data_IF_100186396776
#
_entry.id   IF_100186396776
#
_cell.length_a   1.000
_cell.length_b   1.000
_cell.length_c   1.000
_cell.angle_alpha   90.00
_cell.angle_beta   90.00
_cell.angle_gamma   90.00
#
_symmetry.space_group_name_H-M   'P 1'
#
loop_
_entity.id
_entity.type
_entity.pdbx_description
1 polymer ?
#
# COMPACT_ATOMS: atom_id res chain seq x y z
N UNK A 1 -4.29 -19.05 -21.25
CA UNK A 1 -3.03 -19.35 -22.11
C UNK A 1 -1.66 -18.60 -21.98
N UNK A 2 -0.68 -19.45 -22.93
CA UNK A 2 1.06 -19.23 -22.34
C UNK A 2 1.28 -18.65 -24.04
N UNK A 3 2.12 -17.82 -23.74
CA UNK A 3 2.70 -16.51 -24.75
C UNK A 3 3.97 -16.11 -24.17
N UNK A 4 4.79 -15.90 -25.24
CA UNK A 4 6.19 -15.90 -25.40
C UNK A 4 6.25 -14.15 -24.84
N UNK A 5 7.50 -14.22 -23.77
CA UNK A 5 7.85 -12.50 -24.06
C UNK A 5 7.71 -11.50 -25.55
N UNK A 6 8.38 -12.30 -26.20
CA UNK A 6 8.42 -11.61 -28.04
C UNK A 6 7.04 -11.12 -28.39
N UNK A 7 6.26 -12.72 -27.92
CA UNK A 7 4.92 -12.52 -28.32
C UNK A 7 3.76 -11.29 -27.71
N UNK A 8 4.10 -11.43 -26.78
CA UNK A 8 3.64 -10.85 -25.41
C UNK A 8 3.69 -9.56 -26.01
N UNK A 9 4.88 -8.73 -26.18
CA UNK A 9 5.28 -7.01 -26.00
C UNK A 9 4.62 -6.80 -27.31
N UNK A 10 4.48 -7.39 -28.60
CA UNK A 10 3.41 -6.83 -29.54
C UNK A 10 2.14 -6.96 -29.70
N UNK A 11 1.44 -7.19 -28.47
CA UNK A 11 0.24 -7.55 -28.04
C UNK A 11 -0.49 -7.35 -26.90
N UNK A 12 0.27 -6.74 -26.05
CA UNK A 12 0.16 -6.26 -24.41
C UNK A 12 -1.59 -5.87 -24.49
N UNK A 13 -1.93 -5.45 -25.27
CA UNK A 13 -3.22 -4.94 -25.08
C UNK A 13 -4.32 -5.51 -25.22
N UNK A 14 -3.92 -6.76 -26.18
CA UNK A 14 -5.16 -7.95 -25.86
C UNK A 14 -4.83 -8.20 -24.94
N UNK A 15 -3.62 -9.17 -24.48
CA UNK A 15 -3.62 -9.78 -23.27
C UNK A 15 -4.24 -9.27 -22.12
N UNK A 16 -3.91 -8.13 -21.75
CA UNK A 16 -4.60 -7.40 -20.65
C UNK A 16 -6.30 -7.74 -20.98
N UNK A 17 -6.99 -7.07 -22.07
CA UNK A 17 -8.35 -7.34 -22.06
C UNK A 17 -8.85 -8.80 -21.62
N UNK A 18 -7.92 -10.00 -22.31
CA UNK A 18 -8.49 -11.12 -21.85
C UNK A 18 -8.42 -11.52 -20.66
N UNK A 19 -7.21 -11.24 -19.67
CA UNK A 19 -7.00 -11.16 -18.46
C UNK A 19 -8.18 -10.34 -17.39
N UNK A 20 -8.95 -9.32 -17.80
CA UNK A 20 -9.31 -8.35 -17.28
C UNK A 20 -10.95 -9.38 -17.77
N UNK A 21 -11.07 -10.02 -18.80
CA UNK A 21 -12.32 -10.93 -19.04
C UNK A 21 -12.53 -12.03 -18.10
N UNK A 22 -11.08 -12.30 -17.32
CA UNK A 22 -10.88 -13.44 -16.76
C UNK A 22 -10.19 -14.61 -17.37
N UNK A 23 -9.64 -14.65 -18.17
CA UNK A 23 -8.96 -15.62 -18.99
C UNK A 23 -7.49 -15.71 -18.36
N UNK A 24 -7.26 -16.49 -17.98
CA UNK A 24 -5.71 -16.82 -17.03
C UNK A 24 -4.62 -16.68 -18.38
N UNK A 25 -4.03 -15.43 -18.11
CA UNK A 25 -2.94 -15.41 -19.07
C UNK A 25 -1.33 -15.61 -18.71
N UNK A 26 -0.76 -15.88 -19.15
CA UNK A 26 0.82 -16.52 -18.32
C UNK A 26 2.32 -15.89 -19.33
N UNK A 27 2.88 -15.07 -19.33
CA UNK A 27 3.57 -14.44 -19.85
C UNK A 27 5.02 -15.59 -19.60
N UNK A 28 6.29 -16.24 -20.53
CA UNK A 28 6.79 -17.19 -20.72
C UNK A 28 8.07 -16.20 -21.42
N UNK A 29 9.34 -16.79 -20.58
CA UNK A 29 10.78 -16.28 -20.66
C UNK A 29 11.50 -17.84 -20.66
N UNK A 30 12.26 -17.76 -22.09
CA UNK A 30 12.94 -18.91 -22.17
C UNK A 30 11.98 -20.38 -22.00
N UNK A 31 10.89 -20.41 -22.61
CA UNK A 31 10.28 -21.43 -22.17
C UNK A 31 9.71 -21.65 -20.92
N UNK A 32 9.49 -20.71 -19.80
CA UNK A 32 9.02 -20.72 -18.52
C UNK A 32 8.47 -20.02 -17.97
N UNK A 33 7.61 -20.30 -17.26
CA UNK A 33 6.45 -19.22 -17.07
C UNK A 33 7.22 -18.06 -16.24
N UNK A 34 6.89 -17.10 -16.56
CA UNK A 34 7.66 -15.91 -15.78
C UNK A 34 6.73 -14.79 -15.01
N UNK A 35 6.02 -14.53 -15.98
CA UNK A 35 4.34 -13.93 -15.15
C UNK A 35 3.14 -14.03 -15.43
N UNK A 36 2.35 -13.98 -14.43
CA UNK A 36 1.21 -14.52 -14.68
C UNK A 36 0.37 -12.51 -14.44
N UNK A 37 -0.55 -12.34 -15.73
CA UNK A 37 -1.49 -11.47 -15.95
C UNK A 37 -2.65 -11.29 -14.83
N UNK A 38 -3.13 -11.26 -13.78
CA UNK A 38 -4.57 -10.65 -13.67
C UNK A 38 -5.00 -9.28 -13.89
N UNK A 39 -6.34 -9.34 -13.35
CA UNK A 39 -6.62 -8.13 -13.20
C UNK A 39 -6.75 -7.42 -11.80
N UNK A 40 -6.23 -6.28 -11.69
CA UNK A 40 -6.44 -5.32 -10.54
C UNK A 40 -7.51 -5.10 -10.19
N UNK A 41 -8.16 -5.68 -8.72
CA UNK A 41 -9.62 -5.10 -8.36
C UNK A 41 -9.76 -4.44 -8.08
N UNK A 42 -10.82 -3.81 -7.99
CA UNK A 42 -11.41 -2.63 -7.47
C UNK A 42 -10.80 -2.43 -5.93
N UNK A 43 -11.08 -3.62 -5.42
CA UNK A 43 -10.64 -3.09 -3.91
C UNK A 43 -8.95 -3.08 -3.54
N UNK A 44 -8.48 -3.55 -4.95
CA UNK A 44 -6.53 -3.56 -4.88
C UNK A 44 -5.96 -2.41 -5.48
N UNK A 45 -7.04 -1.40 -6.16
CA UNK A 45 -7.09 -0.37 -6.66
C UNK A 45 -6.94 0.94 -5.61
N UNK A 46 -5.83 1.64 -5.21
CA UNK A 46 -5.70 2.55 -4.22
C UNK A 46 -6.06 3.70 -4.60
N UNK A 47 -7.02 4.16 -3.79
CA UNK A 47 -8.42 4.84 -3.90
C UNK A 47 -7.78 6.34 -4.14
N UNK A 48 -8.07 6.97 -5.45
CA UNK A 48 -7.60 7.84 -5.77
C UNK A 48 -8.64 9.23 -5.00
N UNK A 49 -8.33 9.88 -3.74
CA UNK A 49 -8.99 10.33 -3.05
C UNK A 49 -8.51 11.73 -3.43
N UNK A 50 -9.57 12.99 -3.59
CA UNK A 50 -9.22 13.74 -3.63
C UNK A 50 -8.74 14.76 -2.64
N UNK A 51 -8.51 15.85 -2.92
CA UNK A 51 -7.26 16.69 -1.61
C UNK A 51 -8.55 16.61 -0.70
N UNK A 52 -9.78 17.04 -1.01
CA UNK A 52 -11.09 17.37 -0.02
C UNK A 52 -11.59 15.94 1.05
N UNK A 53 -11.30 14.52 0.02
CA UNK A 53 -11.86 13.47 0.57
C UNK A 53 -10.54 12.88 1.55
N UNK A 54 -9.37 13.34 0.93
CA UNK A 54 -8.20 13.25 2.07
C UNK A 54 -8.75 13.59 3.09
N UNK A 55 -9.08 15.27 3.35
CA UNK A 55 -8.76 15.70 4.72
C UNK A 55 -10.15 15.43 5.31
N UNK A 56 -11.37 15.07 4.70
CA UNK A 56 -12.43 14.59 5.27
C UNK A 56 -12.41 13.83 6.21
N UNK A 57 -11.48 12.37 5.52
CA UNK A 57 -11.25 10.65 6.49
C UNK A 57 -10.51 11.19 7.17
N UNK A 58 -9.27 11.76 7.15
CA UNK A 58 -8.42 12.44 8.29
C UNK A 58 -9.00 13.02 9.54
N UNK A 59 -9.95 13.84 9.15
CA UNK A 59 -11.07 14.49 10.17
C UNK A 59 -11.49 13.59 10.78
N UNK A 60 -12.31 12.71 10.31
CA UNK A 60 -12.83 11.25 10.69
C UNK A 60 -12.18 10.79 11.83
N UNK A 61 -10.70 9.99 11.35
CA UNK A 61 -9.56 9.75 11.48
C UNK A 61 -9.34 10.52 13.17
N UNK A 62 -9.20 11.36 13.58
CA UNK A 62 -9.09 12.18 14.40
C UNK A 62 -10.05 12.22 15.40
N UNK A 63 -10.92 12.56 15.04
CA UNK A 63 -12.50 12.49 15.80
C UNK A 63 -12.78 11.09 16.73
N UNK A 64 -12.44 9.89 15.76
CA UNK A 64 -11.94 8.74 16.50
C UNK A 64 -11.32 8.42 17.09
N UNK A 65 -10.06 8.61 16.76
CA UNK A 65 -8.57 8.98 17.76
C UNK A 65 -9.19 9.77 19.46
N UNK A 66 -9.91 10.66 19.50
CA UNK A 66 -9.68 11.37 20.59
C UNK A 66 -11.04 11.16 21.52
N UNK A 67 -11.86 10.11 21.00
CA UNK A 67 -12.50 9.32 22.04
C UNK A 67 -12.17 8.19 22.47
N UNK A 68 -10.88 7.64 22.15
CA UNK A 68 -9.89 6.73 22.43
C UNK A 68 -9.34 7.27 24.04
N UNK A 69 -9.19 6.60 24.98
CA UNK A 69 -8.78 7.16 26.21
C UNK A 69 -6.76 7.19 26.07
N UNK A 70 -6.01 7.29 26.34
CA UNK A 70 -4.88 7.53 26.16
C UNK A 70 -3.96 6.60 27.30
N UNK A 71 -3.75 5.69 26.88
CA UNK A 71 -3.19 4.49 27.67
C UNK A 71 -2.00 4.99 28.59
N UNK A 72 -1.19 5.98 28.44
CA UNK A 72 -0.01 6.47 28.67
C UNK A 72 -0.31 8.11 28.61
N UNK A 73 -1.00 8.97 29.76
CA UNK A 73 -1.40 10.13 29.69
C UNK A 73 -0.23 11.02 30.03
N UNK A 74 0.99 10.39 30.94
CA UNK A 74 2.08 11.09 31.88
C UNK A 74 3.29 10.61 30.44
N UNK A 75 3.20 9.77 29.42
CA UNK A 75 4.59 9.33 28.97
C UNK A 75 4.30 10.20 27.30
N UNK A 76 4.51 11.66 27.33
CA UNK A 76 4.60 12.31 26.69
C UNK A 76 5.85 12.42 25.60
N UNK A 77 5.71 12.40 24.59
CA UNK A 77 7.16 12.37 23.28
C UNK A 77 7.73 13.34 23.69
N UNK A 78 7.78 14.21 24.39
CA UNK A 78 8.82 15.48 25.08
C UNK A 78 9.50 14.92 26.32
N UNK A 79 9.29 13.34 26.99
CA UNK A 79 10.12 12.84 28.08
C UNK A 79 10.20 11.39 27.24
N UNK A 80 10.06 10.78 25.35
CA UNK A 80 10.78 10.08 25.27
C UNK A 80 11.98 9.19 25.51
N UNK A 81 12.75 10.33 25.67
CA UNK A 81 14.50 9.94 25.87
C UNK A 81 14.76 10.75 27.07
N UNK A 82 14.13 11.21 28.26
CA UNK A 82 14.95 11.35 29.50
C UNK A 82 15.77 10.13 30.29
N UNK A 83 15.19 9.34 29.52
CA UNK A 83 15.78 7.50 29.78
C UNK A 83 17.90 7.82 29.51
N UNK A 84 18.05 8.80 28.75
CA UNK A 84 18.89 8.70 28.59
C UNK A 84 19.84 9.77 28.82
N UNK A 85 19.45 10.87 30.17
CA UNK A 85 19.87 12.03 30.97
C UNK A 85 20.00 11.48 32.00
N UNK A 86 20.92 12.33 32.83
CA UNK A 86 20.64 12.64 34.27
C UNK A 86 20.09 13.54 34.81
N UNK A 87 19.89 13.57 36.13
CA UNK A 87 19.29 15.14 37.13
C UNK A 87 19.72 16.12 36.33
N UNK A 88 21.32 16.61 35.43
CA UNK A 88 21.49 17.30 35.03
C UNK A 88 21.50 17.39 33.98
N UNK A 89 20.54 16.45 32.96
CA UNK A 89 20.17 17.11 31.85
C UNK A 89 21.84 16.35 30.85
N UNK A 90 22.61 15.71 31.75
CA UNK A 90 23.99 15.20 30.62
C UNK A 90 23.55 13.83 30.52
N UNK A 91 24.22 13.57 29.43
CA UNK A 91 24.12 11.97 28.75
C UNK A 91 24.56 11.01 29.98
N UNK A 92 24.03 10.18 30.36
CA UNK A 92 24.45 8.68 31.17
C UNK A 92 25.32 8.15 30.74
#
# INVERSE_FOLDING_TARGET
MRVSMEQAAARVEELVERAERGEPVIITRDGQDAVVLRPVEASERRPTLSQEERRQLFKQLQQRVAEIPDPFPDETAARSQDFLYDENGLPK
#
